data_IF_704367527040
#
_entry.id   IF_704367527040
#
_cell.length_a   1.000
_cell.length_b   1.000
_cell.length_c   1.000
_cell.angle_alpha   90.00
_cell.angle_beta   90.00
_cell.angle_gamma   90.00
#
_symmetry.space_group_name_H-M   'P 1'
#
loop_
_entity.id
_entity.type
_entity.pdbx_description
1 polymer ?
#
# COMPACT_ATOMS: atom_id res chain seq x y z
N UNK A 1 6.55 7.44 16.61
CA UNK A 1 7.87 6.58 16.92
C UNK A 1 7.14 5.36 18.29
N UNK A 2 5.78 4.39 17.67
CA UNK A 2 5.26 3.56 18.45
C UNK A 2 6.33 1.93 17.92
N UNK A 3 7.46 1.95 18.59
CA UNK A 3 8.17 0.49 18.95
C UNK A 3 7.97 0.92 20.28
N UNK A 4 6.77 0.09 20.49
CA UNK A 4 6.51 -0.52 21.62
C UNK A 4 6.96 -2.23 21.45
N UNK A 5 8.15 -2.32 21.82
CA UNK A 5 8.60 -4.51 22.04
C UNK A 5 7.42 -4.97 22.37
N UNK A 6 7.11 -5.95 21.70
CA UNK A 6 5.77 -6.96 21.94
C UNK A 6 6.52 -7.65 23.40
N UNK A 7 7.64 -7.94 24.07
CA UNK A 7 8.22 -8.43 24.82
C UNK A 7 7.75 -7.86 26.11
N UNK A 8 7.86 -6.77 25.68
CA UNK A 8 7.60 -5.71 27.23
C UNK A 8 6.25 -5.26 27.46
N UNK A 9 5.28 -5.31 25.99
CA UNK A 9 3.98 -5.68 26.66
C UNK A 9 3.48 -6.88 27.07
N UNK A 10 3.97 -8.04 26.98
CA UNK A 10 4.40 -9.70 27.36
C UNK A 10 4.43 -9.37 28.69
N UNK A 11 5.47 -8.87 29.10
CA UNK A 11 5.52 -8.61 30.69
C UNK A 11 5.06 -8.00 31.68
N UNK A 12 4.11 -6.90 31.15
CA UNK A 12 2.95 -6.16 31.58
C UNK A 12 1.95 -6.82 32.00
N UNK A 13 1.53 -7.69 31.11
CA UNK A 13 0.29 -8.58 31.34
C UNK A 13 0.54 -9.58 32.50
N UNK A 14 2.04 -10.41 32.70
CA UNK A 14 2.32 -11.28 33.69
C UNK A 14 2.16 -10.47 35.04
N UNK A 15 1.76 -9.14 35.53
CA UNK A 15 2.31 -8.82 36.62
C UNK A 15 0.80 -8.41 36.81
N UNK A 16 -0.09 -9.22 37.66
CA UNK A 16 -1.74 -8.86 37.98
C UNK A 16 -1.96 -7.27 38.83
N UNK A 17 -2.48 -6.28 37.99
CA UNK A 17 -3.14 -5.58 38.44
C UNK A 17 -4.18 -4.97 38.79
N UNK A 18 -4.72 -5.38 37.36
CA UNK A 18 -6.19 -4.84 36.84
C UNK A 18 -6.93 -5.26 36.78
N UNK A 19 -7.33 -6.81 37.85
CA UNK A 19 -8.18 -7.08 38.13
C UNK A 19 -8.53 -7.58 39.63
N UNK A 20 -8.20 -6.38 40.24
CA UNK A 20 -9.62 -6.20 41.87
C UNK A 20 -10.49 -5.59 41.57
N UNK A 21 -11.96 -6.48 41.87
CA UNK A 21 -13.09 -6.10 42.01
C UNK A 21 -14.46 -5.30 41.01
N UNK A 22 -14.63 -6.65 40.44
CA UNK A 22 -15.73 -6.99 39.56
C UNK A 22 -16.05 -8.20 40.14
N UNK A 23 -17.56 -8.45 41.67
CA UNK A 23 -17.84 -9.74 41.87
C UNK A 23 -18.98 -9.66 40.83
N UNK A 24 -19.05 -10.96 39.91
CA UNK A 24 -20.08 -11.30 39.63
C UNK A 24 -19.92 -12.26 38.45
N UNK A 25 -19.25 -13.23 38.30
CA UNK A 25 -19.07 -14.27 36.98
C UNK A 25 -18.53 -13.79 35.65
N UNK A 26 -17.55 -13.37 35.52
CA UNK A 26 -16.91 -13.59 34.44
C UNK A 26 -16.03 -14.64 34.50
N UNK A 27 -16.75 -15.57 33.38
CA UNK A 27 -15.59 -17.06 33.27
C UNK A 27 -14.33 -16.12 32.75
N UNK A 28 -13.11 -16.17 32.82
CA UNK A 28 -11.86 -15.32 32.64
C UNK A 28 -11.72 -15.72 31.08
N UNK A 29 -11.98 -17.35 30.95
CA UNK A 29 -12.14 -17.59 29.32
C UNK A 29 -12.84 -16.92 28.37
N UNK A 30 -14.25 -16.78 28.54
CA UNK A 30 -14.99 -16.03 28.17
C UNK A 30 -14.81 -14.84 27.45
N UNK A 31 -13.91 -14.27 28.72
CA UNK A 31 -13.88 -12.77 28.71
C UNK A 31 -12.41 -12.48 28.00
N UNK A 32 -11.85 -13.85 28.04
CA UNK A 32 -10.61 -13.39 27.08
C UNK A 32 -10.75 -13.68 25.69
N UNK A 33 -12.13 -14.78 25.24
CA UNK A 33 -12.23 -15.39 24.11
C UNK A 33 -13.11 -13.51 23.56
N UNK A 34 -13.86 -13.26 24.03
CA UNK A 34 -14.62 -11.57 24.04
C UNK A 34 -13.43 -10.82 23.45
N UNK A 35 -12.92 -10.55 24.33
CA UNK A 35 -11.35 -9.70 24.38
C UNK A 35 -10.73 -9.81 23.40
N UNK A 36 -10.05 -10.75 22.82
CA UNK A 36 -9.70 -10.74 21.21
C UNK A 36 -10.51 -11.14 20.14
N UNK A 37 -12.09 -11.52 19.95
CA UNK A 37 -12.58 -10.92 19.22
C UNK A 37 -13.04 -9.38 18.96
N UNK A 38 -13.00 -8.95 19.58
CA UNK A 38 -12.97 -7.47 19.66
C UNK A 38 -11.34 -6.84 19.32
N UNK A 39 -10.34 -7.50 19.42
CA UNK A 39 -8.98 -6.85 18.89
C UNK A 39 -9.31 -7.46 17.41
N UNK A 40 -9.51 -9.00 17.29
CA UNK A 40 -9.76 -9.15 15.80
C UNK A 40 -10.66 -7.81 14.57
N UNK A 41 -11.50 -7.76 15.70
CA UNK A 41 -12.50 -7.06 14.63
C UNK A 41 -12.09 -5.75 14.24
N UNK A 42 -11.14 -4.92 15.24
CA UNK A 42 -10.44 -3.68 15.23
C UNK A 42 -9.17 -3.91 14.12
N UNK A 43 -8.64 -4.98 14.29
CA UNK A 43 -7.28 -5.34 13.54
C UNK A 43 -8.13 -5.18 12.11
N UNK A 44 -9.18 -6.39 11.99
CA UNK A 44 -9.87 -6.03 10.62
C UNK A 44 -10.64 -5.55 9.60
N UNK A 45 -11.30 -4.26 10.82
CA UNK A 45 -11.71 -3.58 10.43
C UNK A 45 -10.51 -2.02 9.69
N UNK A 46 -9.06 -1.99 10.74
CA UNK A 46 -8.48 -1.02 10.17
C UNK A 46 -8.16 -1.75 8.86
N UNK A 47 -7.87 -2.77 8.47
CA UNK A 47 -6.92 -3.29 7.40
C UNK A 47 -7.83 -2.80 5.95
N UNK A 48 -9.18 -3.38 6.17
CA UNK A 48 -10.46 -2.95 5.26
C UNK A 48 -10.66 -1.29 4.84
N UNK A 49 -9.93 -0.81 5.67
CA UNK A 49 -10.57 0.98 5.12
C UNK A 49 -8.66 1.32 5.08
N UNK A 50 -7.59 0.61 5.30
CA UNK A 50 -6.34 0.92 4.82
C UNK A 50 -6.83 0.83 3.31
N UNK A 51 -6.63 -0.51 3.18
CA UNK A 51 -7.03 -1.57 1.80
C UNK A 51 -7.72 -0.54 0.76
N UNK A 52 -8.81 -0.18 1.24
CA UNK A 52 -10.11 0.77 0.26
C UNK A 52 -9.58 1.98 0.18
N UNK A 53 -9.11 2.79 1.29
CA UNK A 53 -8.14 4.33 1.25
C UNK A 53 -7.03 4.15 -0.07
N UNK A 54 -6.20 2.59 -0.18
CA UNK A 54 -5.13 2.43 -0.91
C UNK A 54 -5.62 2.35 -1.68
N UNK A 55 -6.84 1.73 -2.68
CA UNK A 55 -6.97 1.69 -3.62
C UNK A 55 -7.63 2.68 -4.42
N UNK A 56 -7.95 3.67 -3.63
CA UNK A 56 -8.52 5.37 -4.08
C UNK A 56 -7.54 6.32 -4.39
N UNK A 57 -6.48 5.91 -3.56
CA UNK A 57 -5.38 6.79 -3.79
C UNK A 57 -4.35 6.25 -5.06
N UNK A 58 -4.40 5.08 -5.22
CA UNK A 58 -3.86 4.10 -6.59
C UNK A 58 -4.40 4.99 -8.21
N UNK A 59 -6.40 5.00 -7.82
CA UNK A 59 -6.80 5.42 -8.97
C UNK A 59 -7.21 6.70 -9.02
N UNK A 60 -6.97 7.40 -7.97
CA UNK A 60 -6.42 9.06 -7.82
C UNK A 60 -5.54 9.12 -8.88
N UNK A 61 -4.28 9.00 -8.40
CA UNK A 61 -3.31 9.11 -8.68
C UNK A 61 -3.13 8.62 -10.78
N UNK A 62 -3.85 7.45 -11.03
CA UNK A 62 -4.11 7.05 -12.29
C UNK A 62 -4.81 8.54 -13.53
N UNK A 63 -5.97 8.90 -12.49
CA UNK A 63 -6.63 10.17 -12.82
C UNK A 63 -6.12 11.36 -12.96
N UNK A 64 -4.74 11.69 -12.13
CA UNK A 64 -4.34 12.89 -12.09
C UNK A 64 -3.10 12.60 -13.26
N UNK A 65 -2.53 11.59 -13.34
CA UNK A 65 -1.70 11.11 -14.47
C UNK A 65 -2.09 11.28 -15.67
N UNK A 66 -4.04 11.27 -15.91
CA UNK A 66 -4.53 11.30 -17.32
C UNK A 66 -4.81 12.59 -17.73
N UNK A 67 -4.81 13.34 -16.43
CA UNK A 67 -4.93 15.06 -16.45
C UNK A 67 -3.67 15.59 -17.15
N UNK A 68 -2.37 15.03 -16.81
CA UNK A 68 -1.33 15.53 -17.07
C UNK A 68 -0.79 15.38 -18.46
N UNK A 69 -1.31 14.51 -18.68
CA UNK A 69 -0.92 13.90 -20.61
C UNK A 69 -1.86 14.70 -21.17
N UNK A 70 -2.90 14.89 -20.84
CA UNK A 70 -4.11 15.83 -21.75
C UNK A 70 -3.91 17.10 -21.82
N UNK A 71 -3.10 17.89 -20.64
CA UNK A 71 -2.77 19.21 -20.45
C UNK A 71 -1.09 19.02 -20.64
N UNK A 72 -0.16 18.26 -21.82
CA UNK A 72 0.38 18.40 -22.12
C UNK A 72 1.87 19.69 -22.46
N UNK A 73 0.56 20.50 -23.08
CA UNK A 73 0.88 21.77 -23.69
C UNK A 73 1.39 22.86 -23.10
N UNK A 74 1.16 22.59 -21.95
CA UNK A 74 1.67 23.84 -20.84
C UNK A 74 3.19 23.18 -20.53
N UNK A 75 4.05 22.70 -21.20
CA UNK A 75 5.11 22.13 -21.00
C UNK A 75 5.54 21.54 -19.76
N UNK A 76 6.88 22.01 -19.70
CA UNK A 76 7.57 21.01 -18.43
C UNK A 76 8.11 21.81 -17.12
N UNK A 77 7.75 23.19 -17.03
CA UNK A 77 7.52 23.76 -15.94
C UNK A 77 6.05 23.62 -15.55
N UNK A 78 5.13 23.15 -15.76
CA UNK A 78 3.50 22.93 -15.75
C UNK A 78 3.60 22.62 -14.19
N UNK A 79 4.18 20.95 -14.20
CA UNK A 79 3.87 20.09 -13.50
C UNK A 79 4.80 20.46 -12.30
N UNK A 80 5.83 21.53 -12.23
CA UNK A 80 6.52 21.90 -10.98
C UNK A 80 5.69 23.14 -10.75
N UNK A 81 5.23 23.65 -11.02
CA UNK A 81 4.02 25.05 -10.86
C UNK A 81 2.51 24.03 -10.01
N UNK A 82 2.11 23.11 -10.82
CA UNK A 82 0.81 22.29 -10.26
C UNK A 82 1.51 21.58 -9.31
N UNK A 83 2.37 21.18 -8.90
CA UNK A 83 2.60 20.90 -7.68
C UNK A 83 2.91 21.56 -6.31
N UNK A 84 3.62 22.74 -6.95
CA UNK A 84 3.81 23.68 -5.72
C UNK A 84 2.14 24.19 -5.26
N UNK A 85 1.05 24.68 -6.26
CA UNK A 85 -0.39 25.00 -5.85
C UNK A 85 -0.92 23.90 -5.33
N UNK A 86 -0.92 22.51 -5.37
CA UNK A 86 -1.42 21.23 -4.85
C UNK A 86 -1.02 21.21 -3.46
N UNK A 87 0.20 21.76 -3.58
CA UNK A 87 1.01 21.77 -1.85
C UNK A 87 0.34 23.23 -1.03
N UNK A 88 0.22 23.89 -1.87
CA UNK A 88 -0.33 25.09 -0.41
C UNK A 88 -1.99 24.81 -0.67
N UNK A 89 -2.47 24.05 -1.09
CA UNK A 89 -4.12 23.74 -0.83
C UNK A 89 -4.00 22.12 -0.41
N UNK A 90 -3.02 22.04 -0.47
CA UNK A 90 -3.26 20.37 0.61
C UNK A 90 -1.86 20.18 1.24
N UNK A 91 -1.34 20.96 2.07
CA UNK A 91 -0.06 20.74 3.00
C UNK A 91 -0.02 19.71 3.70
N UNK A 92 -1.23 19.02 4.18
CA UNK A 92 -1.18 17.82 5.04
C UNK A 92 -0.97 16.15 3.85
N UNK A 93 -1.31 16.56 3.13
CA UNK A 93 -1.11 15.20 1.96
C UNK A 93 -0.15 14.55 1.27
N UNK A 94 -0.13 13.54 1.29
CA UNK A 94 1.00 12.74 1.20
C UNK A 94 0.83 12.68 -0.69
N UNK A 95 2.42 12.63 -1.31
CA UNK A 95 2.41 12.23 -2.85
C UNK A 95 1.73 13.50 -3.96
N UNK A 96 1.74 14.72 -3.30
CA UNK A 96 1.74 15.61 -4.64
C UNK A 96 3.21 16.16 -4.87
N UNK A 97 3.96 16.02 -4.31
CA UNK A 97 5.53 16.49 -5.16
C UNK A 97 5.55 16.82 -6.65
N UNK A 98 6.41 17.04 -7.62
CA UNK A 98 6.39 17.24 -8.54
C UNK A 98 7.01 16.19 -9.11
N UNK A 99 8.09 15.31 -8.39
CA UNK A 99 8.63 14.04 -8.96
C UNK A 99 7.26 13.32 -8.64
N UNK A 100 6.51 12.92 -8.21
CA UNK A 100 5.45 12.23 -8.02
C UNK A 100 4.24 12.32 -8.94
N UNK A 101 4.19 13.84 -9.39
CA UNK A 101 3.54 14.05 -10.17
C UNK A 101 4.11 13.48 -11.86
N UNK A 102 5.21 13.29 -11.77
CA UNK A 102 5.90 13.04 -13.06
C UNK A 102 5.40 11.11 -12.92
N UNK A 103 5.79 11.01 -11.68
CA UNK A 103 4.99 8.65 -11.66
C UNK A 103 4.00 8.69 -11.87
N UNK A 104 3.03 9.68 -11.18
CA UNK A 104 1.42 9.31 -11.91
C UNK A 104 0.93 9.73 -13.37
N UNK A 105 2.31 10.23 -13.93
CA UNK A 105 1.82 10.77 -15.84
C UNK A 105 2.32 9.78 -15.92
N UNK A 106 3.69 9.09 -15.75
CA UNK A 106 4.12 8.02 -16.46
C UNK A 106 3.02 6.56 -16.24
N UNK A 107 2.72 6.38 -14.89
CA UNK A 107 1.60 5.12 -14.72
C UNK A 107 0.67 5.20 -15.13
N UNK A 108 -0.14 6.47 -15.74
CA UNK A 108 -1.00 6.61 -16.70
C UNK A 108 -0.65 6.48 -18.14
N UNK A 109 0.50 6.59 -18.35
CA UNK A 109 1.05 6.64 -19.74
C UNK A 109 1.26 4.92 -20.28
N UNK A 110 1.75 4.27 -18.92
CA UNK A 110 2.31 2.74 -18.47
C UNK A 110 0.58 1.76 -18.41
N UNK A 111 -0.01 1.84 -17.56
CA UNK A 111 -0.89 1.11 -17.58
C UNK A 111 -2.84 1.77 -17.75
N UNK A 112 -3.63 1.13 -18.41
CA UNK A 112 -4.35 1.14 -18.99
C UNK A 112 -5.70 1.06 -17.20
N UNK A 113 -6.97 1.43 -17.45
CA UNK A 113 -7.71 1.56 -16.46
C UNK A 113 -8.41 0.17 -16.04
N UNK A 114 -8.84 -0.22 -17.15
CA UNK A 114 -8.89 -1.74 -17.17
C UNK A 114 -8.26 -2.65 -16.66
N UNK A 115 -6.92 -2.52 -16.78
CA UNK A 115 -5.95 -3.64 -16.21
C UNK A 115 -5.63 -3.34 -15.13
N UNK A 116 -5.98 -2.04 -14.17
CA UNK A 116 -5.44 -1.61 -13.00
C UNK A 116 -6.15 -2.69 -12.17
N UNK A 117 -7.10 -2.83 -12.59
CA UNK A 117 -8.52 -3.06 -12.01
C UNK A 117 -8.24 -5.05 -11.89
N UNK A 118 -8.21 -4.83 -13.49
CA UNK A 118 -8.41 -6.67 -13.89
C UNK A 118 -7.03 -7.08 -13.27
N UNK A 119 -5.85 -6.93 -13.00
CA UNK A 119 -4.72 -7.21 -12.56
C UNK A 119 -4.39 -7.00 -10.83
N UNK A 120 -5.36 -6.41 -10.19
CA UNK A 120 -5.52 -5.51 -8.46
C UNK A 120 -4.24 -4.64 -8.71
N UNK A 121 -3.91 -4.40 -9.42
CA UNK A 121 -2.39 -3.21 -9.25
C UNK A 121 -2.93 -2.10 -7.71
N UNK A 122 -4.41 -1.62 -8.22
CA UNK A 122 -4.55 -0.77 -7.04
C UNK A 122 -4.32 -1.10 -5.50
N UNK A 123 -4.41 -2.25 -5.12
CA UNK A 123 -3.92 -3.00 -4.20
C UNK A 123 -2.71 -3.02 -3.57
N UNK A 124 -1.36 -2.70 -4.57
CA UNK A 124 -0.06 -2.44 -4.46
C UNK A 124 -0.18 -1.27 -3.73
N UNK A 125 0.71 -0.94 -2.77
CA UNK A 125 1.69 0.10 -2.15
C UNK A 125 1.87 0.61 -3.42
N UNK A 126 1.90 2.03 -3.40
CA UNK A 126 2.25 3.08 -4.55
C UNK A 126 3.77 2.87 -4.68
N UNK A 127 4.20 2.99 -4.12
CA UNK A 127 5.96 2.93 -3.91
C UNK A 127 6.11 1.70 -4.16
N UNK A 128 5.80 0.25 -4.48
CA UNK A 128 5.65 -0.94 -4.77
C UNK A 128 5.36 -0.76 -6.69
N UNK A 129 4.21 -0.22 -6.53
CA UNK A 129 4.11 0.14 -8.36
C UNK A 129 5.45 0.77 -9.00
N UNK A 130 5.82 1.97 -8.28
CA UNK A 130 6.71 2.32 -8.71
C UNK A 130 8.24 1.62 -8.94
N UNK A 131 8.76 0.89 -8.03
CA UNK A 131 9.53 0.31 -7.73
C UNK A 131 9.69 -1.20 -9.53
N UNK A 132 8.12 -1.46 -9.28
CA UNK A 132 7.77 -2.61 -10.70
C UNK A 132 8.24 -1.27 -12.00
N UNK A 133 7.79 -0.31 -11.73
CA UNK A 133 7.64 0.68 -13.26
C UNK A 133 9.15 0.87 -13.53
N UNK A 134 9.83 1.27 -12.26
CA UNK A 134 11.48 1.87 -12.42
C UNK A 134 12.04 0.57 -13.14
N UNK A 135 12.09 -1.09 -12.84
CA UNK A 135 12.79 -2.00 -12.74
C UNK A 135 12.31 -2.85 -13.97
N UNK A 136 11.21 -2.90 -14.23
CA UNK A 136 10.74 -3.77 -15.36
C UNK A 136 9.98 -2.80 -16.18
N UNK A 137 10.73 -3.65 -17.52
CA UNK A 137 9.85 -2.76 -18.76
C UNK A 137 8.84 -3.53 -19.46
N UNK A 138 9.07 -4.39 -19.73
CA UNK A 138 7.95 -5.61 -20.52
C UNK A 138 7.14 -5.22 -19.47
N UNK A 139 5.78 -5.72 -20.38
CA UNK A 139 4.49 -5.65 -19.81
C UNK A 139 3.70 -6.48 -18.79
N UNK A 140 4.29 -7.77 -19.82
CA UNK A 140 4.22 -9.47 -18.96
C UNK A 140 4.60 -9.35 -17.98
N UNK A 141 5.92 -8.84 -18.43
CA UNK A 141 6.76 -9.57 -16.47
C UNK A 141 6.13 -8.65 -15.31
N UNK A 142 5.97 -7.35 -15.42
CA UNK A 142 5.80 -6.27 -14.75
C UNK A 142 4.00 -7.14 -13.68
N UNK A 143 3.09 -7.28 -15.25
CA UNK A 143 1.52 -7.98 -14.37
C UNK A 143 1.73 -9.43 -13.21
N UNK A 144 2.73 -10.30 -14.15
CA UNK A 144 3.44 -11.24 -13.42
C UNK A 144 4.11 -11.23 -11.85
N UNK A 145 5.07 -9.70 -11.98
CA UNK A 145 5.30 -9.27 -10.44
C UNK A 145 4.50 -8.86 -9.60
N UNK A 146 3.54 -8.22 -10.28
CA UNK A 146 2.20 -7.98 -9.51
C UNK A 146 1.67 -8.82 -9.20
N UNK A 147 1.21 -9.91 -9.61
CA UNK A 147 0.35 -10.71 -9.01
C UNK A 147 0.95 -11.60 -8.10
N UNK A 148 2.55 -12.06 -8.19
CA UNK A 148 3.16 -12.96 -7.69
C UNK A 148 3.08 -12.29 -6.06
N UNK A 149 3.78 -10.78 -6.31
CA UNK A 149 3.28 -10.12 -4.99
C UNK A 149 2.09 -9.81 -3.99
N UNK A 150 1.58 -9.96 -4.69
CA UNK A 150 -0.55 -10.29 -4.13
C UNK A 150 -0.55 -11.21 -3.41
N UNK A 151 0.02 -12.47 -4.50
CA UNK A 151 -0.66 -13.94 -3.75
C UNK A 151 0.72 -14.28 -2.89
N UNK A 152 1.94 -13.54 -2.89
CA UNK A 152 3.09 -14.25 -1.71
C UNK A 152 2.95 -13.13 -1.02
N UNK A 153 2.21 -11.80 -0.36
CA UNK A 153 2.07 -11.13 -0.36
C UNK A 153 3.85 -10.10 0.42
N UNK A 154 4.56 -10.14 -0.74
CA UNK A 154 5.68 -9.61 -0.90
C UNK A 154 6.34 -8.41 -0.43
N UNK A 155 6.89 -8.30 0.73
CA UNK A 155 7.41 -6.47 1.32
C UNK A 155 7.87 -6.02 -0.72
N UNK A 156 8.13 -4.49 -0.09
CA UNK A 156 8.91 -3.80 -1.48
C UNK A 156 10.48 -4.78 -1.68
N UNK A 157 10.80 -4.97 -0.16
CA UNK A 157 12.04 -5.45 -0.23
C UNK A 157 12.71 -7.12 -0.97
N UNK A 158 11.14 -7.93 -0.78
CA UNK A 158 11.09 -9.10 -1.30
C UNK A 158 11.49 -9.16 -2.34
N UNK A 159 9.98 -8.23 -3.07
CA UNK A 159 9.98 -8.24 -4.32
C UNK A 159 11.11 -7.74 -5.12
N UNK A 160 11.98 -6.47 -4.50
CA UNK A 160 13.34 -6.29 -5.01
C UNK A 160 14.57 -7.52 -5.70
N UNK A 161 14.71 -7.92 -4.12
CA UNK A 161 15.24 -9.59 -4.61
C UNK A 161 14.71 -10.11 -5.71
N UNK A 162 13.30 -10.96 -5.82
CA UNK A 162 12.83 -11.54 -6.41
C UNK A 162 13.01 -11.33 -7.78
N UNK A 163 13.01 -9.76 -8.12
CA UNK A 163 13.48 -9.23 -9.62
C UNK A 163 15.08 -9.20 -10.19
N UNK A 164 15.72 -8.94 -9.24
CA UNK A 164 17.26 -9.16 -8.90
C UNK A 164 18.09 -10.95 -8.88
N UNK A 165 17.44 -11.63 -8.99
CA UNK A 165 17.39 -12.79 -9.02
C UNK A 165 16.33 -13.62 -10.08
N UNK A 166 15.74 -12.48 -11.09
CA UNK A 166 15.23 -12.78 -12.37
C UNK A 166 14.22 -13.89 -11.91
N UNK A 167 13.20 -13.99 -11.31
CA UNK A 167 12.68 -15.06 -10.77
C UNK A 167 11.58 -15.23 -11.80
N UNK A 168 11.07 -14.07 -12.61
CA UNK A 168 10.43 -14.10 -14.11
C UNK A 168 10.64 -15.23 -14.77
N UNK A 169 12.31 -15.09 -15.40
CA UNK A 169 12.57 -16.61 -16.10
C UNK A 169 12.66 -17.59 -16.03
N UNK A 170 13.23 -17.77 -14.16
CA UNK A 170 13.21 -19.15 -13.76
C UNK A 170 11.66 -19.74 -13.60
N UNK A 171 10.65 -18.93 -13.70
CA UNK A 171 9.46 -19.77 -13.40
C UNK A 171 8.33 -19.45 -14.22
N UNK A 172 8.19 -18.25 -15.05
CA UNK A 172 6.86 -18.12 -16.24
C UNK A 172 7.53 -18.11 -17.69
N UNK A 173 8.61 -18.05 -18.00
CA UNK A 173 9.03 -18.77 -18.93
C UNK A 173 9.68 -19.88 -19.42
N UNK A 174 9.96 -20.74 -18.36
CA UNK A 174 9.93 -22.20 -18.24
C UNK A 174 9.17 -22.98 -18.04
N UNK A 175 7.87 -22.55 -17.66
CA UNK A 175 6.31 -23.55 -17.63
C UNK A 175 5.95 -23.62 -18.56
#
# INVERSE_FOLDING_TARGET
NIKMNFAALCCKISKGGYMKDLTGVINDDEYFKFLENIKTDIITTRRQILSQANNEVVLMYYRIGKGLIENSKYGNRFIDTLATDLKLDFPNMQGLSARNLRYMKRFAKEFEYDSILQHNVAKLPWTTITTIMDKIKDNDERIWYIEKTLENLWSRTVLEHQIATNLYERQALND
#
